data_IF_687439094862
#
_entry.id   IF_687439094862
#
_cell.length_a   1.000
_cell.length_b   1.000
_cell.length_c   1.000
_cell.angle_alpha   90.00
_cell.angle_beta   90.00
_cell.angle_gamma   90.00
#
_symmetry.space_group_name_H-M   'P 1'
#
loop_
_entity.id
_entity.type
_entity.pdbx_description
1 polymer ?
#
# COMPACT_ATOMS: atom_id res chain seq x y z
N UNK A 1 -7.46 0.23 8.13
CA UNK A 1 -6.67 0.47 7.46
C UNK A 1 -7.97 0.23 5.88
N UNK A 2 -8.00 1.18 4.70
CA UNK A 2 -9.07 1.40 4.02
C UNK A 2 -8.44 0.51 2.81
N UNK A 3 -9.12 -0.06 1.70
CA UNK A 3 -8.48 0.03 0.36
C UNK A 3 -7.78 1.11 -0.25
N UNK A 4 -6.70 1.11 -0.48
CA UNK A 4 -6.03 2.07 -1.45
C UNK A 4 -6.85 2.32 -3.09
N UNK A 5 -7.08 1.05 -3.36
CA UNK A 5 -6.79 0.68 -5.04
C UNK A 5 -8.43 -0.28 -5.21
N UNK A 6 -9.06 -0.31 -6.40
CA UNK A 6 -10.28 -1.17 -6.50
C UNK A 6 -9.41 -2.36 -7.04
N UNK A 7 -10.06 -3.62 -6.62
CA UNK A 7 -8.88 -4.90 -7.52
C UNK A 7 -9.74 -6.19 -6.74
N UNK A 8 -8.67 -6.96 -6.51
CA UNK A 8 -8.78 -8.35 -6.21
C UNK A 8 -7.45 -8.57 -4.95
N UNK A 9 -7.94 -8.80 -3.42
CA UNK A 9 -7.63 -8.80 -2.55
C UNK A 9 -6.35 -10.04 -3.35
N UNK A 10 -5.08 -10.15 -2.82
CA UNK A 10 -4.31 -11.26 -3.24
C UNK A 10 -3.35 -11.61 -2.13
N UNK A 11 -3.56 -12.60 -1.12
CA UNK A 11 -2.36 -13.09 -0.03
C UNK A 11 -1.09 -12.78 -0.46
N UNK A 12 -0.57 -12.04 0.72
CA UNK A 12 0.93 -11.82 0.26
C UNK A 12 1.75 -12.74 0.13
N UNK A 13 1.53 -13.82 0.80
CA UNK A 13 2.46 -14.79 0.55
C UNK A 13 2.36 -15.62 -0.92
N UNK A 14 1.69 -14.93 -1.55
CA UNK A 14 1.05 -15.51 -3.32
C UNK A 14 2.02 -14.23 -3.96
N UNK A 15 2.15 -13.17 -3.58
CA UNK A 15 3.48 -12.29 -4.47
C UNK A 15 4.31 -13.03 -4.88
N UNK A 16 4.72 -12.43 -5.86
CA UNK A 16 6.07 -13.10 -6.80
C UNK A 16 7.22 -12.16 -6.43
N UNK A 17 7.33 -11.56 -5.24
CA UNK A 17 8.38 -10.51 -5.15
C UNK A 17 8.64 -11.50 -3.64
N UNK A 18 9.56 -12.31 -2.98
CA UNK A 18 10.19 -12.99 -2.44
C UNK A 18 9.95 -12.25 -0.89
N UNK A 19 10.67 -10.43 -0.84
CA UNK A 19 10.89 -9.98 0.01
C UNK A 19 9.25 -9.61 0.33
N UNK A 20 8.35 -9.29 0.02
CA UNK A 20 6.72 -8.78 0.41
C UNK A 20 6.18 -10.22 0.50
N UNK A 21 6.49 -11.57 -0.30
CA UNK A 21 5.80 -12.72 0.13
C UNK A 21 6.07 -13.26 1.69
N UNK A 22 7.94 -13.36 1.75
CA UNK A 22 8.06 -13.82 3.11
C UNK A 22 7.71 -12.49 4.08
N UNK A 23 7.01 -11.15 4.27
CA UNK A 23 6.74 -10.95 5.24
C UNK A 23 8.03 -9.86 5.95
N UNK A 24 9.14 -9.88 4.75
CA UNK A 24 10.41 -8.89 5.37
C UNK A 24 9.59 -7.57 5.32
N UNK A 25 9.45 -6.72 4.60
CA UNK A 25 8.39 -5.68 4.42
C UNK A 25 7.45 -5.38 5.61
N UNK A 26 7.21 -5.96 5.50
CA UNK A 26 5.92 -5.79 6.33
C UNK A 26 4.77 -6.70 6.26
N UNK A 27 3.68 -7.18 7.38
CA UNK A 27 2.53 -8.01 7.12
C UNK A 27 1.40 -7.13 6.37
N UNK A 28 0.47 -7.64 5.59
CA UNK A 28 -0.66 -6.93 5.18
C UNK A 28 -1.05 -7.98 3.93
N UNK A 29 -1.66 -7.56 2.64
CA UNK A 29 -2.06 -7.75 1.90
C UNK A 29 -1.87 -7.24 0.33
N UNK A 30 -1.90 -7.61 -0.52
CA UNK A 30 -1.66 -7.23 -1.76
C UNK A 30 -2.77 -7.36 -2.38
N UNK A 31 -3.22 -6.08 -3.46
CA UNK A 31 -4.31 -5.89 -4.49
C UNK A 31 -3.84 -5.91 -6.00
N UNK A 32 -4.12 -7.23 -6.70
CA UNK A 32 -4.36 -6.76 -8.22
C UNK A 32 -5.20 -5.42 -8.68
N UNK A 33 -4.71 -4.94 -9.08
CA UNK A 33 -5.36 -3.56 -9.34
C UNK A 33 -6.29 -3.94 -10.54
N UNK A 34 -7.86 -3.59 -10.34
CA UNK A 34 -8.62 -3.38 -11.45
C UNK A 34 -8.51 -2.23 -12.68
N UNK A 35 -7.39 -0.89 -11.90
CA UNK A 35 -7.79 0.11 -12.62
C UNK A 35 -8.02 1.57 -11.19
N UNK A 36 -7.87 2.33 -12.26
CA UNK A 36 -7.80 3.52 -11.12
C UNK A 36 -6.98 4.31 -10.50
N UNK A 37 -7.29 5.04 -9.43
CA UNK A 37 -6.26 6.47 -8.98
C UNK A 37 -5.90 5.31 -7.54
N UNK A 38 -4.47 5.59 -7.05
CA UNK A 38 -4.57 5.46 -6.08
C UNK A 38 -4.63 5.95 -4.72
N UNK A 39 -5.58 6.02 -3.70
CA UNK A 39 -5.76 6.77 -2.67
C UNK A 39 -4.91 6.51 -1.35
N UNK A 40 -4.93 7.25 -0.60
CA UNK A 40 -4.67 7.34 0.66
C UNK A 40 -5.66 5.98 1.35
N UNK A 41 -4.97 5.01 2.05
CA UNK A 41 -5.61 4.07 2.95
C UNK A 41 -6.02 4.90 4.60
N UNK A 42 -5.31 6.23 5.38
CA UNK A 42 -5.21 6.46 6.34
C UNK A 42 -5.62 7.59 6.09
N UNK A 43 -6.21 8.26 7.28
CA UNK A 43 -6.04 9.64 7.62
C UNK A 43 -4.11 9.93 8.17
N UNK A 44 -3.32 10.60 7.87
CA UNK A 44 -1.72 10.65 7.92
C UNK A 44 -0.99 11.40 7.21
N UNK A 45 0.31 11.48 7.09
CA UNK A 45 0.89 12.27 6.83
C UNK A 45 1.67 11.10 5.88
N UNK A 46 2.46 11.96 4.65
CA UNK A 46 3.08 10.50 3.32
C UNK A 46 4.95 11.12 4.33
N UNK A 47 5.09 10.45 5.02
CA UNK A 47 6.50 9.68 5.19
C UNK A 47 7.49 9.86 4.86
N UNK A 48 7.01 9.02 3.62
CA UNK A 48 8.07 9.20 1.67
C UNK A 48 7.74 8.92 0.83
N UNK A 49 8.00 10.02 -0.32
CA UNK A 49 6.88 9.27 -1.76
C UNK A 49 8.58 9.35 -2.67
N UNK A 50 8.40 8.07 -3.04
CA UNK A 50 9.41 8.32 -3.72
C UNK A 50 9.60 8.94 -5.21
N UNK A 51 10.34 9.56 -4.97
CA UNK A 51 10.81 9.67 -6.69
C UNK A 51 10.34 9.31 -7.86
N UNK A 52 10.41 8.07 -8.32
CA UNK A 52 10.26 7.73 -9.23
C UNK A 52 8.62 7.25 -9.19
N UNK A 53 7.58 7.76 -7.89
CA UNK A 53 6.46 7.28 -8.06
C UNK A 53 5.91 6.10 -7.78
N UNK A 54 6.84 5.18 -7.70
CA UNK A 54 6.06 3.51 -7.68
C UNK A 54 5.81 3.40 -6.03
N UNK A 55 6.15 3.96 -5.11
CA UNK A 55 6.18 3.24 -3.49
C UNK A 55 5.89 4.52 -2.75
N UNK A 56 5.04 4.45 -1.68
CA UNK A 56 4.87 5.73 -0.55
C UNK A 56 4.73 5.20 0.61
N UNK A 57 5.37 5.25 1.50
CA UNK A 57 5.93 5.01 3.17
C UNK A 57 4.39 6.38 4.01
N UNK A 58 3.52 6.08 4.39
CA UNK A 58 2.23 6.71 5.05
C UNK A 58 2.55 6.48 6.67
N UNK A 59 2.26 7.73 7.39
CA UNK A 59 1.71 7.42 8.97
C UNK A 59 1.00 7.53 9.82
N UNK A 60 -0.16 6.73 10.37
CA UNK A 60 -1.00 7.62 10.94
C UNK A 60 -0.95 8.17 12.22
N UNK A 61 -1.98 9.04 12.53
CA UNK A 61 -1.89 9.62 13.85
C UNK A 61 -1.51 8.51 14.92
N UNK A 62 -2.08 7.31 15.16
CA UNK A 62 -1.66 6.18 16.00
C UNK A 62 -0.50 5.34 15.29
N UNK A 63 0.72 6.12 14.81
CA UNK A 63 2.03 5.45 14.76
C UNK A 63 1.81 4.39 13.46
N UNK A 64 1.01 4.10 13.10
CA UNK A 64 0.72 3.32 11.76
C UNK A 64 1.52 3.56 10.49
N UNK A 65 3.06 2.74 10.22
CA UNK A 65 3.39 3.12 9.33
C UNK A 65 2.75 1.97 7.80
N UNK A 66 2.41 2.28 6.89
CA UNK A 66 1.82 1.67 5.53
C UNK A 66 2.96 2.40 4.47
N UNK A 67 3.15 0.81 4.23
CA UNK A 67 4.22 1.01 2.83
C UNK A 67 2.77 0.42 1.56
N UNK A 68 2.94 1.22 0.85
CA UNK A 68 1.96 0.91 -0.98
C UNK A 68 3.43 0.72 -1.53
N UNK A 69 3.08 -0.35 -2.39
CA UNK A 69 4.69 -0.74 -3.20
C UNK A 69 3.72 -0.81 -4.59
N UNK A 70 4.03 -0.34 -6.11
CA UNK A 70 2.96 0.00 -6.94
C UNK A 70 3.65 -1.28 -7.94
N UNK A 71 3.03 -2.24 -8.15
CA UNK A 71 3.66 -3.06 -8.84
C UNK A 71 4.45 -3.53 -8.59
N UNK A 72 5.35 -5.05 -9.14
CA UNK A 72 6.99 -5.71 -8.85
C UNK A 72 7.83 -4.67 -9.81
N UNK A 73 9.12 -4.36 -9.51
CA UNK A 73 10.56 -3.89 -9.89
C UNK A 73 10.19 -2.61 -11.01
N UNK A 74 9.04 -2.17 -10.45
CA UNK A 74 8.16 -0.82 -11.38
C UNK A 74 9.60 0.63 -11.13
N UNK A 75 10.43 0.47 -9.92
CA UNK A 75 11.60 1.62 -9.98
C UNK A 75 12.20 1.57 -11.17
N UNK A 76 12.22 0.50 -11.55
CA UNK A 76 13.32 0.55 -12.78
C UNK A 76 12.70 1.61 -14.46
N UNK A 77 11.15 1.91 -14.10
CA UNK A 77 10.57 2.80 -15.03
C UNK A 77 10.84 4.19 -14.49
N UNK A 78 12.02 4.13 -13.75
CA UNK A 78 11.95 5.92 -13.28
C UNK A 78 10.94 6.85 -13.97
N UNK A 79 10.04 6.07 -13.09
CA UNK A 79 8.78 7.78 -13.05
C UNK A 79 7.64 7.34 -14.16
N UNK A 80 8.00 6.89 -15.25
CA UNK A 80 7.71 6.79 -16.21
C UNK A 80 5.94 5.82 -16.15
N UNK A 81 4.61 6.33 -16.76
CA UNK A 81 3.55 5.78 -16.12
C UNK A 81 2.69 6.32 -14.43
N UNK A 82 3.72 7.18 -13.94
CA UNK A 82 3.58 7.20 -12.86
C UNK A 82 3.27 9.30 -12.62
N UNK A 83 2.28 9.29 -11.91
CA UNK A 83 2.09 10.88 -11.80
C UNK A 83 1.99 10.92 -10.19
N UNK A 84 2.60 11.24 -9.69
CA UNK A 84 2.30 11.39 -8.23
C UNK A 84 1.81 12.87 -8.03
N UNK A 85 0.95 12.74 -6.83
CA UNK A 85 0.09 14.07 -6.76
C UNK A 85 -0.06 14.33 -5.04
N UNK A 86 1.12 13.59 -4.79
CA UNK A 86 1.56 14.32 -3.07
C UNK A 86 3.24 14.55 -2.94
N UNK A 87 3.94 14.72 -1.74
CA UNK A 87 4.97 14.57 -2.04
C UNK A 87 5.33 14.16 -0.12
N UNK A 88 6.47 13.67 -0.23
CA UNK A 88 7.30 13.94 1.69
C UNK A 88 6.68 15.10 2.43
N UNK A 89 6.01 14.82 3.18
CA UNK A 89 5.80 15.71 4.62
C UNK A 89 4.11 16.12 4.09
N UNK A 90 3.58 16.01 3.08
CA UNK A 90 2.30 16.36 2.83
C UNK A 90 1.15 15.58 3.84
N UNK A 91 0.60 16.11 4.10
CA UNK A 91 -0.63 16.00 5.31
C UNK A 91 -2.15 15.10 4.22
N UNK A 92 -2.38 14.14 4.43
CA UNK A 92 -3.72 13.49 3.49
C UNK A 92 -4.60 12.63 4.19
N UNK A 93 -5.52 12.87 3.75
CA UNK A 93 -6.79 12.34 4.38
C UNK A 93 -7.09 10.60 3.61
N UNK A 94 -7.86 10.10 4.59
CA UNK A 94 -8.43 8.80 3.70
C UNK A 94 -9.27 9.12 2.81
N UNK A 95 -8.68 8.25 1.26
CA UNK A 95 -9.71 8.35 0.11
C UNK A 95 -8.78 9.57 -0.69
N UNK A 96 -7.88 10.44 -0.27
CA UNK A 96 -7.50 11.35 -0.91
C UNK A 96 -6.23 10.48 -1.69
N UNK A 97 -6.14 11.05 -3.21
CA UNK A 97 -5.53 10.50 -4.55
C UNK A 97 -4.01 10.72 -4.07
N UNK A 98 -3.21 10.17 -4.24
CA UNK A 98 -1.63 10.13 -3.93
C UNK A 98 -1.06 9.68 -5.36
N UNK A 99 -1.65 9.32 -6.55
CA UNK A 99 -0.54 9.22 -7.44
C UNK A 99 -1.56 8.51 -8.09
N UNK A 100 -1.32 8.86 -9.39
CA UNK A 100 -2.14 8.43 -11.40
C UNK A 100 -1.24 7.45 -11.58
N UNK A 101 -1.93 6.51 -12.18
CA UNK A 101 -0.83 5.15 -12.77
C UNK A 101 -1.72 4.89 -14.20
N UNK A 102 -0.40 4.58 -14.99
CA UNK A 102 -1.06 3.95 -16.20
C UNK A 102 -0.91 2.89 -16.38
N UNK A 103 -2.02 1.80 -15.73
CA UNK A 103 -2.05 0.53 -15.83
C UNK A 103 -1.55 -0.04 -16.85
N UNK A 104 -1.75 0.51 -17.79
CA UNK A 104 -1.93 0.00 -19.12
C UNK A 104 -0.41 -0.16 -19.76
N UNK A 105 0.11 0.96 -19.31
CA UNK A 105 2.35 1.13 -19.35
C UNK A 105 2.51 0.31 -18.64
N UNK A 106 2.36 -0.33 -17.26
CA UNK A 106 3.25 -0.58 -16.90
C UNK A 106 2.60 -2.44 -17.90
N UNK A 107 1.47 -2.77 -17.75
CA UNK A 107 1.21 -3.70 -18.21
C UNK A 107 2.04 -4.17 -19.71
N UNK A 108 2.04 -3.25 -20.49
CA UNK A 108 3.14 -3.51 -22.06
C UNK A 108 4.07 -3.68 -21.81
N UNK A 109 5.13 -3.16 -21.03
CA UNK A 109 6.31 -3.22 -20.43
C UNK A 109 6.49 -4.37 -19.72
N UNK A 110 5.42 -5.46 -19.43
CA UNK A 110 5.82 -6.46 -19.10
C UNK A 110 5.81 -6.65 -17.46
N UNK A 111 5.62 -5.51 -16.88
CA UNK A 111 5.58 -5.29 -15.69
C UNK A 111 4.02 -6.21 -14.71
N UNK A 112 4.66 -6.66 -13.32
CA UNK A 112 3.42 -6.98 -12.75
C UNK A 112 2.83 -6.02 -11.54
N UNK A 113 1.51 -5.85 -12.31
CA UNK A 113 0.68 -4.52 -11.58
C UNK A 113 0.21 -5.32 -9.73
N UNK A 114 0.34 -6.20 -9.39
CA UNK A 114 0.25 -6.59 -7.99
C UNK A 114 0.32 -5.64 -7.20
N UNK A 115 0.07 -4.96 -6.25
CA UNK A 115 0.31 -3.85 -5.09
C UNK A 115 0.35 -4.32 -3.95
N UNK A 116 1.20 -4.91 -3.23
CA UNK A 116 1.37 -4.93 -1.87
C UNK A 116 1.12 -3.60 -0.62
N UNK A 117 0.09 -4.05 -0.08
CA UNK A 117 -0.36 -3.00 1.10
C UNK A 117 0.28 -3.60 2.47
N UNK A 118 1.68 -2.91 2.98
CA UNK A 118 1.83 -3.76 3.94
C UNK A 118 1.84 -2.19 5.14
N UNK A 119 2.15 -3.14 6.59
CA UNK A 119 2.16 -2.33 7.96
C UNK A 119 4.07 -2.59 8.21
N UNK A 120 4.62 -1.47 7.66
CA UNK A 120 5.99 -1.98 7.77
C UNK A 120 6.81 -1.64 9.34
N UNK A 121 6.16 -1.10 9.94
CA UNK A 121 6.39 -1.23 11.76
C UNK A 121 5.20 -2.14 12.48
N UNK A 122 4.93 -3.50 11.85
CA UNK A 122 4.01 -4.07 12.58
C UNK A 122 4.49 -4.79 14.17
N UNK A 123 5.85 -4.85 14.32
CA UNK A 123 6.51 -5.35 15.37
C UNK A 123 5.85 -3.96 16.44
N UNK A 124 5.39 -3.12 16.31
CA UNK A 124 4.95 -2.12 17.61
C UNK A 124 3.31 -2.23 17.82
N UNK A 125 3.09 -3.14 16.99
CA UNK A 125 1.84 -3.63 17.23
C UNK A 125 1.24 -4.88 17.49
N UNK A 126 -0.12 -5.46 17.92
CA UNK A 126 -0.35 -6.83 18.22
C UNK A 126 -0.40 -7.91 17.42
N UNK A 127 -1.04 -7.35 16.21
CA UNK A 127 -1.03 -8.06 15.19
C UNK A 127 -2.01 -7.13 13.94
N UNK A 128 -2.42 -7.49 12.72
CA UNK A 128 -2.65 -7.01 11.49
C UNK A 128 -4.21 -8.14 11.77
N UNK A 129 -5.19 -8.25 11.42
CA UNK A 129 -6.12 -8.89 11.41
C UNK A 129 -7.30 -8.32 10.92
N UNK A 130 -8.18 -8.83 10.76
CA UNK A 130 -9.52 -8.95 9.69
C UNK A 130 -9.52 -8.35 8.03
N UNK A 131 -7.98 -9.41 7.57
CA UNK A 131 -7.67 -9.31 6.31
C UNK A 131 -9.20 -9.44 5.22
N UNK A 132 -9.01 -8.25 4.50
CA UNK A 132 -9.91 -8.92 3.27
C UNK A 132 -9.34 -10.07 2.27
N UNK A 133 -10.67 -10.32 1.33
CA UNK A 133 -10.24 -11.62 0.38
C UNK A 133 -11.14 -11.27 -0.92
N UNK A 134 -11.01 -11.49 -2.03
CA UNK A 134 -11.85 -11.11 -2.89
C UNK A 134 -11.83 -9.87 -3.37
N UNK A 135 -12.96 -9.77 -4.18
CA UNK A 135 -12.87 -8.43 -4.97
C UNK A 135 -13.17 -7.00 -3.65
N UNK A 136 -12.83 -6.09 -3.68
CA UNK A 136 -12.58 -4.74 -3.45
C UNK A 136 -12.55 -3.62 -3.71
N UNK A 137 -13.74 -2.91 -3.25
CA UNK A 137 -13.61 -1.28 -3.68
C UNK A 137 -12.81 -0.58 -3.12
N UNK A 138 -12.36 0.87 -3.68
CA UNK A 138 -11.73 2.20 -2.88
C UNK A 138 -12.10 2.31 -1.65
N UNK A 139 -11.49 2.88 -0.05
CA UNK A 139 -12.86 2.92 0.59
C UNK A 139 -13.43 1.39 1.67
N UNK A 140 -13.36 0.74 1.12
CA UNK A 140 -13.69 -0.71 1.92
C UNK A 140 -12.75 -1.42 2.76
N UNK A 141 -13.18 -2.00 3.67
CA UNK A 141 -11.98 -2.28 4.92
C UNK A 141 -11.16 -3.12 4.15
N UNK A 142 -9.86 -2.66 4.65
CA UNK A 142 -8.62 -3.82 3.98
C UNK A 142 -8.21 -4.88 4.90
N UNK A 143 -7.90 -4.22 6.13
CA UNK A 143 -7.28 -4.71 7.11
C UNK A 143 -7.18 -3.59 8.52
N UNK A 144 -7.60 -4.79 9.65
CA UNK A 144 -7.24 -3.56 11.08
C UNK A 144 -5.91 -4.08 11.74
N UNK A 145 -5.01 -2.70 12.46
CA UNK A 145 -4.25 -3.19 12.98
C UNK A 145 -4.36 -2.88 14.66
N UNK A 146 -4.30 -4.02 15.01
CA UNK A 146 -4.31 -4.02 16.52
C UNK A 146 -3.18 -3.25 17.45
N UNK A 147 -3.72 -2.19 17.77
CA UNK A 147 -2.82 -1.62 18.88
C UNK A 147 -1.81 -2.76 19.83
N UNK A 148 -0.64 -2.26 20.44
CA UNK A 148 -0.07 -2.54 20.74
C UNK A 148 -0.52 -2.62 22.40
N UNK A 149 0.21 -4.26 23.06
CA UNK A 149 -0.36 -4.48 24.39
C UNK A 149 -0.06 -3.06 25.40
N UNK A 150 -1.08 -2.87 26.15
CA UNK A 150 -0.69 -1.68 27.25
C UNK A 150 -0.09 -2.53 28.14
N UNK A 151 1.49 -1.91 28.55
CA UNK A 151 2.15 -2.36 29.56
C UNK A 151 1.37 -2.72 30.20
N UNK A 152 1.58 -3.85 31.27
CA UNK A 152 0.93 -3.90 32.43
C UNK A 152 1.66 -3.07 33.82
N UNK A 153 0.31 -2.29 34.17
CA UNK A 153 1.18 -1.40 35.38
C UNK A 153 1.01 -2.15 36.16
#
# INVERSE_FOLDING_TARGET
>A
IVSPLKGEVVPLNQVKDATFAKGILGDGVAIAPAGGVVVSPIDGEVKVAFPTGHAYGLVSASGVEILIHIGMDTVELNGEGFKPLVKTGDKVRKGQPLVEVDWDLLKSKGYEIVTPVVVSNGAKFAGINDKSSGKIAIGDPLYTVAPAAAPVA
#
